data_IF_899315661150
#
_entry.id   IF_899315661150
#
_cell.length_a   1.000
_cell.length_b   1.000
_cell.length_c   1.000
_cell.angle_alpha   90.00
_cell.angle_beta   90.00
_cell.angle_gamma   90.00
#
_symmetry.space_group_name_H-M   'P 1'
#
loop_
_entity.id
_entity.type
_entity.pdbx_description
1 polymer ?
#
# COMPACT_ATOMS: atom_id res chain seq x y z
N UNK A 1 7.60 -19.44 -9.37
CA UNK A 1 6.66 -20.48 -10.64
C UNK A 1 6.94 -21.70 -10.44
N UNK A 2 6.54 -23.47 -10.83
CA UNK A 2 7.06 -24.09 -10.26
C UNK A 2 6.46 -24.98 -8.80
N UNK A 3 6.90 -25.72 -8.71
CA UNK A 3 6.51 -26.60 -7.43
C UNK A 3 6.60 -25.29 -5.98
N UNK A 4 7.21 -24.72 -6.13
CA UNK A 4 7.88 -23.83 -4.72
C UNK A 4 6.64 -22.60 -4.93
N UNK A 5 6.29 -22.28 -5.58
CA UNK A 5 5.11 -21.11 -5.78
C UNK A 5 4.22 -20.74 -4.61
N UNK A 6 4.25 -19.82 -4.16
CA UNK A 6 3.74 -19.16 -3.14
C UNK A 6 4.67 -19.87 -1.70
N UNK A 7 5.60 -20.08 -1.99
CA UNK A 7 6.20 -20.88 -0.54
C UNK A 7 7.08 -19.78 -0.45
N UNK A 8 7.66 -19.55 -1.77
CA UNK A 8 8.71 -18.51 -1.18
C UNK A 8 8.94 -16.71 -2.08
N UNK A 9 8.67 -15.82 -1.37
CA UNK A 9 8.00 -14.86 -1.43
C UNK A 9 8.97 -13.38 -1.56
N UNK A 10 9.17 -12.64 -1.95
CA UNK A 10 9.80 -10.86 -1.42
C UNK A 10 9.23 -10.13 -0.69
N UNK A 11 10.00 -9.81 -0.22
CA UNK A 11 9.42 -8.07 0.74
C UNK A 11 8.87 -7.18 0.08
N UNK A 12 7.70 -6.45 0.33
CA UNK A 12 7.82 -5.56 -0.29
C UNK A 12 8.91 -4.35 -0.56
N UNK A 13 8.66 -3.02 -1.14
CA UNK A 13 9.78 -2.31 -1.91
C UNK A 13 9.43 -1.41 -0.01
N UNK A 14 9.11 -1.50 0.87
CA UNK A 14 9.02 -0.97 1.92
C UNK A 14 8.41 -1.00 2.85
N UNK A 15 8.53 -2.42 2.69
CA UNK A 15 8.26 -3.62 4.09
C UNK A 15 9.32 -3.42 4.77
N UNK A 16 9.11 -3.72 6.20
CA UNK A 16 10.47 -3.67 7.04
C UNK A 16 9.62 -5.12 8.01
N UNK A 17 11.12 -5.65 8.87
CA UNK A 17 10.68 -6.53 9.89
C UNK A 17 10.97 -5.51 11.42
N UNK A 18 9.97 -5.67 12.16
CA UNK A 18 9.92 -5.12 13.47
C UNK A 18 10.88 -6.31 14.53
N UNK A 19 11.07 -5.58 15.85
CA UNK A 19 11.75 -5.73 17.01
C UNK A 19 11.25 -7.33 17.22
N UNK A 20 9.99 -8.05 16.46
CA UNK A 20 9.56 -9.09 17.53
C UNK A 20 9.31 -10.09 16.40
N UNK A 21 9.57 -9.73 15.16
CA UNK A 21 9.33 -10.32 13.84
C UNK A 21 8.29 -10.38 12.67
N UNK A 22 7.30 -9.01 13.26
CA UNK A 22 6.10 -8.74 12.20
C UNK A 22 6.58 -7.66 11.09
N UNK A 23 5.97 -7.95 10.20
CA UNK A 23 6.25 -7.25 8.69
C UNK A 23 5.29 -6.14 8.82
N UNK A 24 5.82 -4.90 8.99
CA UNK A 24 5.31 -3.55 8.85
C UNK A 24 4.96 -2.89 7.98
N UNK A 25 4.10 -1.99 7.15
CA UNK A 25 4.02 -1.43 6.38
C UNK A 25 3.75 0.34 6.80
N UNK A 26 4.63 0.86 6.01
CA UNK A 26 4.74 2.27 6.34
C UNK A 26 3.29 3.36 5.82
N UNK A 27 2.81 4.13 6.13
CA UNK A 27 1.09 4.39 6.33
C UNK A 27 1.68 6.40 6.72
N UNK A 28 0.72 7.50 5.72
CA UNK A 28 0.92 8.68 6.38
C UNK A 28 -0.57 8.87 7.31
N UNK A 29 -0.46 9.39 8.60
CA UNK A 29 -1.64 9.66 9.42
C UNK A 29 -2.19 10.85 8.74
N UNK A 30 -3.99 10.26 8.57
CA UNK A 30 -4.67 11.61 7.92
C UNK A 30 -5.43 12.05 9.02
N UNK A 31 -5.40 13.31 8.93
CA UNK A 31 -6.16 14.23 9.87
C UNK A 31 -6.85 15.15 9.40
N UNK A 32 -8.26 15.13 9.90
CA UNK A 32 -9.15 15.95 8.92
C UNK A 32 -9.19 15.97 8.04
N UNK A 33 -8.95 15.11 6.82
CA UNK A 33 -8.71 14.72 5.76
C UNK A 33 -7.67 15.70 5.23
N UNK A 34 -6.83 15.66 5.92
CA UNK A 34 -5.16 16.53 5.67
C UNK A 34 -4.03 15.40 6.06
N UNK A 35 -3.56 14.99 4.63
CA UNK A 35 -2.13 13.93 5.01
C UNK A 35 -1.53 14.40 5.81
N UNK A 36 -0.96 14.12 6.85
CA UNK A 36 0.51 14.28 7.47
C UNK A 36 1.43 14.12 7.19
N UNK A 37 2.69 14.52 7.43
CA UNK A 37 3.77 14.60 6.95
C UNK A 37 4.87 13.52 7.16
N UNK A 38 4.14 12.81 8.98
CA UNK A 38 4.88 11.82 9.34
C UNK A 38 4.43 10.47 8.70
N UNK A 39 5.83 9.81 8.46
CA UNK A 39 5.51 8.18 8.17
C UNK A 39 5.76 7.56 8.98
N UNK A 40 4.38 6.44 9.35
CA UNK A 40 3.93 5.68 10.27
C UNK A 40 4.24 4.38 10.11
N UNK A 41 4.98 3.35 10.41
CA UNK A 41 4.65 1.83 10.26
C UNK A 41 3.75 1.25 11.22
N UNK A 42 3.10 0.22 10.62
CA UNK A 42 1.96 -0.30 11.49
C UNK A 42 2.06 -1.87 11.11
N UNK A 43 2.07 -2.90 11.89
CA UNK A 43 1.56 -4.36 11.77
C UNK A 43 0.15 -4.70 11.25
N UNK A 44 0.15 -5.27 10.55
CA UNK A 44 -0.83 -6.23 9.94
C UNK A 44 -3.07 -5.95 10.82
N UNK A 45 -1.86 -6.20 12.10
CA UNK A 45 -2.93 -6.55 13.20
C UNK A 45 -3.41 -4.89 13.71
N UNK A 46 -2.55 -3.88 13.77
CA UNK A 46 -2.98 -2.31 13.44
C UNK A 46 -3.42 -1.85 12.50
N UNK A 47 -3.23 -2.40 11.26
CA UNK A 47 -3.62 -2.02 9.91
C UNK A 47 -5.55 -2.25 10.20
N UNK A 48 -5.86 -3.49 10.26
CA UNK A 48 -6.97 -3.71 10.50
C UNK A 48 -8.08 -2.40 11.38
N UNK A 49 -7.85 -1.66 12.26
CA UNK A 49 -8.13 -0.90 12.79
C UNK A 49 -8.29 0.57 12.09
N UNK A 50 -7.74 0.56 11.47
CA UNK A 50 -7.73 1.50 10.73
C UNK A 50 -8.65 1.65 9.13
N UNK A 51 -8.62 2.70 8.66
CA UNK A 51 -9.47 3.12 7.18
C UNK A 51 -8.27 3.70 6.42
N UNK A 52 -7.68 2.75 5.33
CA UNK A 52 -6.62 3.35 4.67
C UNK A 52 -7.36 3.56 2.97
N UNK A 53 -7.09 5.16 2.95
CA UNK A 53 -6.99 5.22 1.60
C UNK A 53 -5.69 5.15 0.56
N UNK A 54 -5.88 4.83 -0.60
CA UNK A 54 -5.08 4.40 -1.33
C UNK A 54 -3.98 5.70 -1.62
N UNK A 55 -2.29 5.34 -1.95
CA UNK A 55 -1.61 6.11 -2.25
C UNK A 55 -1.60 7.15 -3.52
N UNK A 56 -2.63 6.93 -4.35
CA UNK A 56 -2.68 7.77 -5.95
C UNK A 56 -3.52 8.91 -5.78
N UNK A 57 -4.53 8.57 -4.93
CA UNK A 57 -5.34 10.26 -4.76
C UNK A 57 -5.41 11.00 -4.58
N UNK A 58 -5.72 11.99 -5.32
CA UNK A 58 -5.06 13.47 -5.53
C UNK A 58 -4.99 14.37 -4.18
N UNK A 59 -4.19 14.68 -4.06
CA UNK A 59 -3.95 15.70 -2.81
C UNK A 59 -3.64 17.11 -3.31
N UNK A 60 -4.62 18.32 -2.60
CA UNK A 60 -4.08 19.69 -2.41
C UNK A 60 -3.74 20.17 -1.80
N UNK A 61 -1.86 20.50 -1.63
CA UNK A 61 -1.89 21.17 0.13
C UNK A 61 -1.93 20.05 0.74
N UNK A 62 -1.63 19.23 0.77
CA UNK A 62 -1.91 17.88 1.45
C UNK A 62 -3.80 17.55 2.04
N UNK A 63 -4.11 18.02 1.50
CA UNK A 63 -6.04 18.13 1.47
C UNK A 63 -6.26 16.80 0.71
N UNK A 64 -7.08 15.70 1.16
CA UNK A 64 -8.01 15.26 -0.01
C UNK A 64 -8.90 15.73 -0.44
N UNK A 65 -9.18 15.83 -1.91
CA UNK A 65 -9.69 16.57 -3.23
C UNK A 65 -10.95 16.07 -3.25
N UNK A 66 -11.04 14.58 -3.20
CA UNK A 66 -12.78 13.99 -3.69
C UNK A 66 -13.43 14.01 -2.22
N UNK A 67 -14.54 13.69 -2.17
CA UNK A 67 -15.52 13.52 -1.11
C UNK A 67 -15.33 12.11 -0.76
N UNK A 68 -15.38 11.31 -1.56
CA UNK A 68 -15.46 9.84 -1.82
C UNK A 68 -14.02 9.40 -2.72
N UNK A 69 -13.33 8.35 -1.52
CA UNK A 69 -11.60 7.89 -2.71
C UNK A 69 -11.82 6.74 -2.50
N UNK A 70 -10.91 6.24 -3.47
CA UNK A 70 -10.61 4.51 -3.20
C UNK A 70 -9.78 3.97 -1.99
N UNK A 71 -10.50 3.32 -1.02
CA UNK A 71 -9.27 2.60 0.01
C UNK A 71 -9.90 1.13 0.53
N UNK A 72 -9.74 1.02 1.78
CA UNK A 72 -9.60 -0.56 1.88
C UNK A 72 -10.22 -0.22 3.99
N UNK A 73 -11.22 -0.86 4.22
CA UNK A 73 -11.10 -1.25 5.62
C UNK A 73 -11.06 -2.85 6.11
N UNK A 74 -10.34 -3.36 6.91
CA UNK A 74 -10.15 -4.80 7.07
C UNK A 74 -9.57 -5.67 5.93
N UNK A 75 -8.99 -5.03 5.32
CA UNK A 75 -8.75 -5.78 3.88
C UNK A 75 -9.43 -5.92 2.56
N UNK A 76 -10.55 -5.03 2.75
CA UNK A 76 -11.89 -4.89 1.67
C UNK A 76 -12.08 -3.67 1.05
N UNK A 77 -11.53 -3.59 -0.07
CA UNK A 77 -11.77 -2.46 -0.64
C UNK A 77 -12.92 -2.28 -1.00
N UNK A 78 -13.25 -0.80 -1.03
CA UNK A 78 -14.48 0.10 -1.00
C UNK A 78 -14.15 1.69 -0.96
N UNK A 79 -14.97 2.79 -1.33
CA UNK A 79 -15.11 4.07 -1.56
C UNK A 79 -15.14 4.80 -0.16
N UNK A 80 -14.29 5.51 0.79
CA UNK A 80 -14.42 6.03 1.71
C UNK A 80 -15.21 7.30 1.78
N UNK A 81 -15.31 7.79 2.24
CA UNK A 81 -15.32 9.17 2.87
C UNK A 81 -14.52 9.57 3.52
N UNK A 82 -14.01 11.26 2.48
CA UNK A 82 -12.59 11.33 3.08
C UNK A 82 -12.47 11.62 4.15
N UNK A 83 -13.60 12.01 5.60
CA UNK A 83 -13.83 11.96 6.89
C UNK A 83 -13.51 11.15 7.42
N UNK A 84 -13.64 10.08 6.82
CA UNK A 84 -13.53 8.55 7.88
C UNK A 84 -11.96 7.88 7.54
N UNK A 85 -11.14 8.67 6.64
CA UNK A 85 -9.46 8.29 6.08
C UNK A 85 -9.25 8.50 7.53
N UNK A 86 -8.66 7.40 8.34
CA UNK A 86 -7.93 7.82 9.37
C UNK A 86 -6.29 7.51 8.59
N UNK A 87 -5.80 7.00 7.53
CA UNK A 87 -4.69 6.94 6.84
C UNK A 87 -4.31 6.80 5.76
N UNK A 88 -3.13 7.03 4.93
CA UNK A 88 -2.75 6.86 3.72
C UNK A 88 -1.75 6.09 3.35
N UNK A 89 -2.01 5.52 2.39
CA UNK A 89 -0.36 5.00 1.59
C UNK A 89 0.77 5.43 1.62
N UNK A 90 1.65 5.73 1.25
CA UNK A 90 2.86 6.42 1.30
C UNK A 90 3.48 6.30 -0.66
N UNK A 91 3.56 5.14 -1.25
CA UNK A 91 3.60 5.42 -2.32
C UNK A 91 2.58 3.49 -2.86
N UNK A 92 2.34 4.29 -4.08
CA UNK A 92 1.69 3.03 -4.93
C UNK A 92 2.86 1.95 -5.31
N UNK A 93 4.59 2.28 -5.63
CA UNK A 93 5.22 1.17 -5.45
C UNK A 93 5.39 0.36 -3.99
N UNK A 94 5.10 0.68 -2.82
CA UNK A 94 4.43 0.03 -1.56
C UNK A 94 3.94 -1.37 -1.75
N UNK A 95 3.31 -1.64 -2.16
CA UNK A 95 2.58 -2.99 -3.02
C UNK A 95 3.33 -3.91 -3.38
N UNK A 96 4.62 -3.58 -4.10
CA UNK A 96 5.09 -4.70 -5.34
C UNK A 96 6.69 -4.54 -4.37
N UNK A 97 7.42 -5.92 -4.86
CA UNK A 97 8.61 -6.11 -4.41
C UNK A 97 9.65 -4.67 -5.10
N UNK A 98 11.03 -4.46 -4.83
CA UNK A 98 11.79 -3.94 -5.56
C UNK A 98 11.96 -4.41 -7.29
N UNK A 99 12.51 -5.88 -7.36
CA UNK A 99 12.05 -6.27 -8.74
C UNK A 99 11.02 -6.05 -9.75
N UNK A 100 10.52 -5.98 -9.45
CA UNK A 100 8.48 -6.22 -9.50
C UNK A 100 8.82 -4.40 -10.02
N UNK A 101 9.12 -3.39 -8.71
CA UNK A 101 8.69 -1.65 -9.00
C UNK A 101 9.81 -1.19 -10.14
N UNK A 102 10.47 -2.50 -11.00
CA UNK A 102 11.94 -2.06 -11.89
C UNK A 102 11.45 -2.22 -13.21
N UNK A 103 9.77 -2.53 -13.44
CA UNK A 103 9.19 -3.09 -14.91
C UNK A 103 8.57 -1.83 -15.08
N UNK A 104 9.06 -0.99 -16.08
CA UNK A 104 7.60 -0.02 -16.56
C UNK A 104 6.40 -0.41 -17.20
N UNK A 105 5.62 0.87 -16.68
CA UNK A 105 4.63 0.58 -17.20
C UNK A 105 3.84 -0.76 -16.45
N UNK A 106 3.78 -1.55 -15.25
CA UNK A 106 3.80 -2.03 -14.40
C UNK A 106 2.14 -2.72 -14.69
N UNK A 107 1.18 -1.61 -14.42
CA UNK A 107 0.14 -1.26 -14.58
C UNK A 107 -0.82 -1.68 -15.96
N UNK A 108 -0.09 -2.03 -17.01
CA UNK A 108 -0.80 -2.37 -18.34
C UNK A 108 -0.40 -3.74 -18.75
N UNK A 109 0.77 -4.69 -17.74
CA UNK A 109 1.01 -5.75 -17.98
C UNK A 109 0.18 -6.76 -17.23
N UNK A 110 -0.27 -7.72 -17.54
CA UNK A 110 -0.81 -9.10 -16.88
C UNK A 110 -0.03 -9.17 -15.51
N UNK A 111 -0.78 -9.93 -14.53
CA UNK A 111 0.08 -10.29 -13.38
C UNK A 111 0.90 -11.96 -13.81
N UNK A 112 0.57 -12.67 -14.64
CA UNK A 112 1.32 -13.50 -15.07
C UNK A 112 2.81 -12.73 -15.80
N UNK A 113 2.82 -12.68 -16.92
CA UNK A 113 4.06 -11.48 -17.71
C UNK A 113 4.56 -11.03 -16.46
N UNK A 114 4.14 -10.18 -15.72
CA UNK A 114 4.77 -9.01 -14.67
C UNK A 114 5.23 -10.10 -13.27
N UNK A 115 5.12 -11.74 -13.14
CA UNK A 115 5.70 -12.74 -12.34
C UNK A 115 6.80 -13.24 -13.47
N UNK A 116 6.80 -13.28 -14.53
CA UNK A 116 8.21 -13.71 -15.13
C UNK A 116 9.04 -13.15 -15.57
N UNK A 117 8.56 -11.56 -15.86
CA UNK A 117 9.32 -10.71 -16.39
C UNK A 117 10.44 -10.23 -14.51
N UNK A 118 9.90 -10.17 -13.28
CA UNK A 118 10.50 -9.98 -12.22
C UNK A 118 11.48 -10.80 -11.65
N UNK A 119 11.24 -12.23 -12.18
CA UNK A 119 12.12 -13.28 -12.02
C UNK A 119 13.64 -13.68 -13.76
N UNK A 120 13.38 -12.76 -14.25
CA UNK A 120 14.34 -12.81 -15.51
C UNK A 120 15.53 -12.04 -15.34
#
# INVERSE_FOLDING_TARGET
EGPNIGLINSLATHARVNKYGFIESPYRRVKDGQAQGEVVYISAMEESKYTIAQANIELKNGQIVEDLVPGRINGESQLLNKDAVDMMGVSPKQVVSVAAALIPFLENDDANRALMGSNM
#
